data_IF_295152418892
#
_entry.id   IF_295152418892
#
_cell.length_a   1.000
_cell.length_b   1.000
_cell.length_c   1.000
_cell.angle_alpha   90.00
_cell.angle_beta   90.00
_cell.angle_gamma   90.00
#
_symmetry.space_group_name_H-M   'P 1'
#
loop_
_entity.id
_entity.type
_entity.pdbx_description
1 polymer ?
#
# COMPACT_ATOMS: atom_id res chain seq x y z
N UNK A 1 22.15 3.28 -27.76
CA UNK A 1 20.94 2.52 -28.03
C UNK A 1 20.06 3.76 -27.38
N UNK A 2 18.65 3.96 -28.40
CA UNK A 2 17.59 5.15 -27.62
C UNK A 2 16.92 5.17 -26.74
N UNK A 3 16.83 6.00 -26.14
CA UNK A 3 16.64 5.88 -24.96
C UNK A 3 14.93 5.83 -25.02
N UNK A 4 13.98 5.11 -24.30
CA UNK A 4 12.34 4.50 -24.93
C UNK A 4 11.42 5.60 -24.67
N UNK A 5 10.94 6.48 -25.53
CA UNK A 5 9.95 7.52 -25.02
C UNK A 5 8.87 7.09 -24.69
N UNK A 6 8.87 7.40 -23.04
CA UNK A 6 7.45 7.44 -22.76
C UNK A 6 6.44 8.20 -23.07
N UNK A 7 5.42 7.44 -23.66
CA UNK A 7 4.43 8.53 -23.76
C UNK A 7 3.40 8.69 -22.72
N UNK A 8 2.52 10.33 -23.27
CA UNK A 8 1.99 10.24 -22.23
C UNK A 8 0.72 9.82 -21.11
N UNK A 9 0.46 8.18 -22.41
CA UNK A 9 -0.17 7.41 -21.75
C UNK A 9 0.58 6.39 -20.51
N UNK A 10 1.60 6.24 -21.22
CA UNK A 10 2.11 5.26 -20.23
C UNK A 10 2.73 5.71 -19.10
N UNK A 11 2.44 7.36 -18.59
CA UNK A 11 3.12 8.44 -17.48
C UNK A 11 1.24 7.83 -16.73
N UNK A 12 0.60 8.55 -17.50
CA UNK A 12 -1.12 8.17 -16.43
C UNK A 12 -1.33 6.93 -16.40
N UNK A 13 -1.05 5.95 -16.75
CA UNK A 13 -1.92 4.78 -16.86
C UNK A 13 -0.82 3.87 -15.39
N UNK A 14 0.25 4.50 -15.77
CA UNK A 14 1.64 4.28 -13.95
C UNK A 14 1.28 4.88 -12.56
N UNK A 15 0.53 6.24 -12.99
CA UNK A 15 0.46 6.91 -12.05
C UNK A 15 -1.16 6.80 -11.54
N UNK A 16 -1.71 6.17 -12.74
CA UNK A 16 -3.43 6.57 -12.07
C UNK A 16 -3.27 4.66 -11.00
N UNK A 17 -2.33 3.66 -11.43
CA UNK A 17 -2.05 2.53 -10.74
C UNK A 17 -1.19 3.37 -9.61
N UNK A 18 -0.79 3.36 -9.13
CA UNK A 18 0.10 4.11 -8.00
C UNK A 18 -0.86 5.42 -7.25
N UNK A 19 -1.52 5.73 -7.93
CA UNK A 19 -2.89 6.45 -6.98
C UNK A 19 -3.75 5.14 -6.49
N UNK A 20 -4.60 4.52 -7.59
CA UNK A 20 -5.30 3.86 -7.16
C UNK A 20 -4.41 2.05 -6.04
N UNK A 21 -3.49 2.24 -6.13
CA UNK A 21 -2.91 0.89 -4.72
C UNK A 21 -2.35 1.88 -3.79
N UNK A 22 -2.53 3.10 -3.75
CA UNK A 22 -1.93 3.43 -2.24
C UNK A 22 -3.23 4.28 -1.70
N UNK A 23 -3.97 4.60 -2.38
CA UNK A 23 -5.41 4.64 -1.90
C UNK A 23 -6.37 3.37 -1.74
N UNK A 24 -6.08 2.69 -1.77
CA UNK A 24 -6.55 0.98 -1.63
C UNK A 24 -6.34 0.67 -0.27
N UNK A 25 -4.56 0.93 -0.05
CA UNK A 25 -3.92 0.76 0.86
C UNK A 25 -4.35 1.17 2.37
N UNK A 26 -4.45 2.58 1.88
CA UNK A 26 -4.79 4.07 3.26
C UNK A 26 -6.07 3.03 3.42
N UNK A 27 -7.08 2.85 2.38
CA UNK A 27 -8.60 2.65 2.75
C UNK A 27 -8.56 1.27 3.58
N UNK A 28 -7.79 0.26 3.39
CA UNK A 28 -7.52 -1.02 3.67
C UNK A 28 -6.85 -0.49 5.39
N UNK A 29 -5.50 -0.46 5.55
CA UNK A 29 -5.74 0.36 6.99
C UNK A 29 -6.10 0.90 7.55
N UNK A 30 -7.26 1.78 6.73
CA UNK A 30 -8.40 2.28 8.02
C UNK A 30 -9.28 1.58 8.38
N UNK A 31 -9.63 1.02 7.18
CA UNK A 31 -10.57 -0.30 7.52
C UNK A 31 -10.46 -1.15 8.56
N UNK A 32 -9.34 -1.83 8.55
CA UNK A 32 -9.00 -2.69 9.25
C UNK A 32 -9.28 -1.94 11.00
N UNK A 33 -8.42 -0.99 11.25
CA UNK A 33 -8.02 -0.14 12.53
C UNK A 33 -9.37 0.29 12.68
N UNK A 34 -10.48 0.55 11.95
CA UNK A 34 -12.12 0.65 12.65
C UNK A 34 -12.44 -0.52 13.57
N UNK A 35 -12.20 -2.07 12.60
CA UNK A 35 -12.99 -2.97 12.92
C UNK A 35 -11.91 -3.18 14.12
N UNK A 36 -10.73 -2.91 14.35
CA UNK A 36 -10.09 -3.16 15.80
C UNK A 36 -10.72 -2.24 16.80
N UNK A 37 -10.66 -0.91 16.59
CA UNK A 37 -11.36 -0.24 17.60
C UNK A 37 -12.80 -0.54 17.88
N UNK A 38 -13.44 -1.37 17.19
CA UNK A 38 -14.88 -2.12 17.11
C UNK A 38 -14.57 -2.90 18.46
N UNK A 39 -13.72 -4.11 17.80
CA UNK A 39 -13.05 -5.28 18.48
C UNK A 39 -12.53 -4.92 20.20
N UNK A 40 -11.78 -4.18 20.17
CA UNK A 40 -11.04 -3.90 21.68
C UNK A 40 -11.15 -2.08 21.77
N UNK A 41 -11.93 -1.42 22.44
CA UNK A 41 -12.68 -0.38 22.68
C UNK A 41 -11.37 0.31 23.63
N UNK A 42 -11.04 1.61 23.79
CA UNK A 42 -10.02 2.08 24.71
C UNK A 42 -11.09 2.57 25.34
N UNK A 43 -11.53 2.79 26.55
CA UNK A 43 -12.09 3.60 27.42
C UNK A 43 -11.24 4.83 27.96
N UNK A 44 -10.03 4.93 27.64
CA UNK A 44 -9.17 5.69 28.29
C UNK A 44 -9.36 7.06 26.72
N UNK A 45 -9.17 6.38 25.68
CA UNK A 45 -9.18 7.19 24.10
C UNK A 45 -10.56 7.26 23.95
N UNK A 46 -11.63 6.42 24.01
CA UNK A 46 -13.09 6.90 23.84
C UNK A 46 -13.87 7.84 24.44
N UNK A 47 -13.56 8.35 25.72
CA UNK A 47 -13.82 8.96 26.69
C UNK A 47 -13.18 10.58 26.49
N UNK A 48 -12.45 10.53 25.07
CA UNK A 48 -11.81 11.70 24.82
C UNK A 48 -12.06 12.38 23.51
N UNK A 49 -12.15 11.04 22.43
CA UNK A 49 -12.77 10.95 21.54
C UNK A 49 -13.99 10.58 21.04
N UNK A 50 -14.88 11.70 20.98
CA UNK A 50 -16.64 11.58 20.16
C UNK A 50 -16.58 10.55 19.16
N UNK A 51 -17.51 9.95 19.36
CA UNK A 51 -17.68 8.48 18.72
C UNK A 51 -18.80 8.92 17.63
N UNK A 52 -18.83 9.94 16.53
CA UNK A 52 -19.55 10.10 15.72
C UNK A 52 -20.28 9.15 14.92
N UNK A 53 -21.60 8.96 15.97
CA UNK A 53 -22.50 8.01 15.50
C UNK A 53 -23.12 7.86 13.81
N UNK A 54 -22.96 9.03 13.34
CA UNK A 54 -22.92 9.41 12.07
C UNK A 54 -21.95 9.04 10.75
N UNK A 55 -20.82 8.57 11.33
CA UNK A 55 -19.26 8.29 10.63
C UNK A 55 -19.53 7.29 9.96
N UNK A 56 -19.75 7.80 8.77
CA UNK A 56 -19.67 6.40 7.53
C UNK A 56 -18.74 5.89 6.67
N UNK A 57 -17.60 5.96 7.57
CA UNK A 57 -16.28 5.78 7.73
C UNK A 57 -15.73 4.33 6.95
N UNK A 58 -16.66 3.61 7.79
CA UNK A 58 -16.71 1.86 7.04
C UNK A 58 -16.94 1.28 5.81
N UNK A 59 -17.97 2.21 5.67
CA UNK A 59 -19.12 2.12 4.01
C UNK A 59 -18.27 3.29 3.36
N UNK A 60 -17.26 3.56 3.30
CA UNK A 60 -16.77 5.00 2.67
C UNK A 60 -15.03 4.17 2.20
N UNK A 61 -14.80 3.42 3.25
CA UNK A 61 -13.66 2.33 2.74
C UNK A 61 -13.82 1.10 2.48
N UNK A 62 -14.72 0.65 2.76
CA UNK A 62 -15.48 -0.65 1.94
C UNK A 62 -15.86 -0.10 0.53
N UNK A 63 -16.33 0.63 0.34
CA UNK A 63 -16.81 1.48 -1.28
C UNK A 63 -15.58 1.71 -1.72
N UNK A 64 -14.47 2.65 -1.66
CA UNK A 64 -13.29 2.47 -1.88
C UNK A 64 -12.27 1.15 -2.08
N UNK A 65 -12.36 0.23 -1.74
CA UNK A 65 -11.63 -1.06 -1.67
C UNK A 65 -12.43 -1.41 -3.09
N UNK A 66 -13.42 -1.44 -3.18
CA UNK A 66 -14.17 -2.22 -4.01
C UNK A 66 -14.64 -1.57 -5.58
N UNK A 67 -14.16 0.10 -5.93
CA UNK A 67 -13.89 0.49 -6.55
C UNK A 67 -12.10 0.68 -7.02
N UNK A 68 -11.26 0.78 -6.49
CA UNK A 68 -9.91 1.32 -6.16
C UNK A 68 -9.64 -0.09 -6.68
N UNK A 69 -9.89 -1.45 -5.88
CA UNK A 69 -9.00 -2.46 -6.84
C UNK A 69 -9.13 -3.04 -7.94
N UNK A 70 -10.36 -2.99 -8.83
CA UNK A 70 -10.43 -3.09 -9.62
C UNK A 70 -9.63 -2.74 -10.78
N UNK A 71 -9.98 -1.10 -10.37
CA UNK A 71 -9.39 0.23 -11.22
C UNK A 71 -8.03 -0.28 -11.42
N UNK A 72 -6.85 -0.45 -9.95
CA UNK A 72 -5.88 -1.05 -10.11
C UNK A 72 -4.90 -2.15 -11.02
N UNK A 73 -5.85 -3.14 -11.06
CA UNK A 73 -5.77 -4.84 -11.40
C UNK A 73 -6.17 -4.03 -13.14
N UNK A 74 -7.31 -3.05 -13.55
CA UNK A 74 -7.31 -2.99 -14.87
C UNK A 74 -6.08 -2.10 -15.60
N UNK A 75 -5.81 -1.03 -14.65
CA UNK A 75 -4.25 -0.52 -15.21
C UNK A 75 -2.94 -0.95 -15.42
N UNK A 76 -2.89 -2.04 -14.65
CA UNK A 76 -1.34 -2.75 -14.23
C UNK A 76 -1.65 -3.67 -15.62
N UNK A 77 -2.81 -4.34 -15.88
CA UNK A 77 -3.32 -5.50 -16.89
C UNK A 77 -3.00 -4.89 -18.08
N UNK A 78 -3.32 -3.45 -18.75
CA UNK A 78 -3.03 -2.33 -19.63
C UNK A 78 -1.30 -1.72 -19.69
N UNK A 79 -1.09 -2.13 -18.64
CA UNK A 79 0.59 -1.95 -18.36
C UNK A 79 1.14 -3.31 -19.02
N UNK A 80 0.69 -3.92 -18.34
CA UNK A 80 1.64 -5.65 -18.76
C UNK A 80 1.54 -5.82 -20.32
N UNK A 81 -0.10 -5.31 -21.06
CA UNK A 81 -0.25 -5.90 -22.14
C UNK A 81 1.34 -4.88 -23.03
N UNK A 82 1.03 -3.61 -22.70
CA UNK A 82 2.16 -2.68 -23.43
C UNK A 82 3.51 -3.19 -23.44
N UNK A 83 3.89 -3.73 -22.41
CA UNK A 83 5.44 -3.70 -21.94
C UNK A 83 6.01 -5.31 -22.85
N UNK A 84 4.96 -6.51 -23.03
CA UNK A 84 4.49 -7.45 -23.42
C UNK A 84 4.71 -6.95 -25.23
N UNK A 85 4.06 -6.15 -25.41
CA UNK A 85 3.90 -6.04 -27.24
C UNK A 85 5.18 -5.19 -27.53
N UNK A 86 5.80 -4.47 -26.60
CA UNK A 86 7.34 -3.55 -26.56
C UNK A 86 8.29 -3.83 -25.22
N UNK A 87 9.27 -4.55 -25.10
CA UNK A 87 9.94 -4.82 -23.86
C UNK A 87 10.76 -3.74 -23.61
N UNK A 88 10.88 -2.88 -24.58
CA UNK A 88 11.76 -1.32 -24.48
C UNK A 88 10.49 -0.55 -23.55
N UNK A 89 9.56 -0.51 -22.95
CA UNK A 89 8.60 -0.20 -22.11
C UNK A 89 8.87 -0.39 -20.55
N UNK A 90 9.58 -1.87 -20.56
CA UNK A 90 9.71 -2.32 -19.40
C UNK A 90 10.79 -1.49 -18.62
N UNK A 91 11.82 -0.52 -19.31
CA UNK A 91 12.73 0.26 -18.79
C UNK A 91 12.53 1.93 -18.68
N UNK A 92 10.88 2.14 -18.65
CA UNK A 92 10.41 3.78 -18.89
C UNK A 92 11.06 4.17 -17.14
N UNK A 93 11.62 5.49 -17.19
CA UNK A 93 11.96 6.35 -16.02
C UNK A 93 10.72 6.27 -14.92
N UNK A 94 9.34 6.41 -15.60
CA UNK A 94 8.10 6.22 -14.52
C UNK A 94 7.80 4.95 -13.82
N UNK A 95 8.57 3.62 -14.40
CA UNK A 95 8.38 2.45 -13.82
C UNK A 95 9.43 2.43 -12.34
N UNK A 96 10.68 2.87 -12.86
CA UNK A 96 11.76 3.14 -12.02
C UNK A 96 11.50 3.61 -11.18
N UNK A 97 10.73 5.62 -11.02
CA UNK A 97 10.68 6.53 -10.02
C UNK A 97 9.36 5.47 -9.19
N UNK A 98 8.29 4.81 -9.63
CA UNK A 98 6.88 4.40 -9.16
C UNK A 98 7.66 3.21 -7.82
N UNK A 99 8.44 2.43 -8.43
CA UNK A 99 9.32 1.42 -7.44
C UNK A 99 9.89 2.02 -6.69
N UNK A 100 10.70 3.03 -6.85
CA UNK A 100 11.60 3.90 -5.65
C UNK A 100 10.59 4.79 -4.85
N UNK A 101 9.50 5.25 -5.36
CA UNK A 101 8.28 5.63 -4.24
C UNK A 101 7.95 4.58 -3.47
N UNK A 102 7.69 4.04 -4.14
CA UNK A 102 6.91 2.61 -3.23
C UNK A 102 7.67 2.16 -2.11
N UNK A 103 9.14 1.90 -2.39
CA UNK A 103 9.86 1.39 -1.12
C UNK A 103 10.33 2.74 -0.29
N UNK A 104 10.46 4.24 -0.74
CA UNK A 104 10.36 4.98 0.19
C UNK A 104 9.10 5.26 1.04
N UNK A 105 8.08 5.17 0.53
CA UNK A 105 6.96 4.89 1.46
C UNK A 105 6.47 4.03 1.96
N UNK A 106 6.81 2.95 1.85
CA UNK A 106 6.49 1.79 2.81
C UNK A 106 7.60 1.81 3.76
N UNK A 107 8.63 2.04 3.78
CA UNK A 107 9.94 2.29 4.44
C UNK A 107 9.71 3.26 5.49
N UNK A 108 9.40 4.63 5.11
CA UNK A 108 9.16 5.65 5.95
C UNK A 108 7.94 4.89 7.00
N UNK A 109 6.78 4.53 6.17
CA UNK A 109 5.81 3.63 7.24
C UNK A 109 6.21 3.14 8.18
N UNK A 110 7.19 1.83 8.04
CA UNK A 110 7.63 1.18 8.94
C UNK A 110 8.26 2.13 9.35
N UNK A 111 9.39 3.16 9.55
CA UNK A 111 10.15 3.99 10.47
C UNK A 111 9.00 4.62 11.46
N UNK A 112 8.23 5.18 11.16
CA UNK A 112 7.05 6.19 11.75
C UNK A 112 6.72 5.02 12.74
N UNK A 113 6.15 4.21 12.34
CA UNK A 113 4.71 3.27 12.76
C UNK A 113 6.14 2.36 14.34
N UNK A 114 6.94 2.31 14.28
CA UNK A 114 8.40 2.08 15.07
C UNK A 114 8.03 3.06 16.30
N UNK A 115 8.62 4.27 15.77
CA UNK A 115 8.69 5.31 16.76
C UNK A 115 7.18 5.26 17.18
N UNK A 116 6.43 5.45 16.62
CA UNK A 116 5.16 5.57 17.54
C UNK A 116 4.68 4.81 18.53
N UNK A 117 5.47 3.02 18.54
CA UNK A 117 5.54 1.88 18.99
C UNK A 117 6.40 2.13 20.10
N UNK A 118 7.40 2.68 19.79
CA UNK A 118 8.41 3.10 20.95
C UNK A 118 7.96 4.30 21.97
N UNK A 119 7.80 5.36 21.41
CA UNK A 119 7.25 6.86 22.00
C UNK A 119 6.10 6.79 23.03
N UNK A 120 5.10 5.61 22.71
CA UNK A 120 3.96 5.58 23.39
C UNK A 120 4.71 4.09 24.65
N UNK A 121 5.40 3.06 24.25
CA UNK A 121 5.99 2.59 25.34
C UNK A 121 6.26 3.22 25.84
N UNK A 122 7.51 4.16 25.79
CA UNK A 122 8.44 4.57 26.56
C UNK A 122 7.65 5.68 27.48
N UNK A 123 6.80 6.60 27.55
CA UNK A 123 5.35 7.10 27.93
C UNK A 123 4.79 6.54 29.10
N UNK A 124 5.20 4.98 28.79
CA UNK A 124 4.83 4.12 30.17
C UNK A 124 3.03 4.16 29.74
N UNK A 125 2.70 4.43 28.72
CA UNK A 125 1.26 4.47 28.21
C UNK A 125 1.05 2.69 28.22
N UNK A 126 -0.58 2.47 28.44
CA UNK A 126 -0.68 0.96 28.64
C UNK A 126 -0.27 0.27 26.87
N UNK A 127 0.35 -0.14 26.14
CA UNK A 127 -0.18 -1.05 25.35
C UNK A 127 -1.08 -2.24 25.33
N UNK A 128 -2.36 -1.41 24.87
CA UNK A 128 -3.76 -2.04 24.81
C UNK A 128 -3.40 -3.27 23.74
N UNK A 129 -4.06 -4.00 23.49
CA UNK A 129 -4.16 -5.38 22.37
C UNK A 129 -4.50 -4.35 21.31
N UNK A 130 -5.14 -3.62 21.29
CA UNK A 130 -5.60 -2.95 20.10
C UNK A 130 -4.69 -2.11 19.32
N UNK A 131 -3.66 -1.49 20.41
CA UNK A 131 -2.57 -0.65 19.97
C UNK A 131 -1.48 -1.74 19.07
N UNK A 132 -1.61 -2.58 19.77
CA UNK A 132 -0.66 -3.32 19.45
C UNK A 132 -1.14 -4.31 17.78
N UNK A 133 -2.39 -4.39 17.61
CA UNK A 133 -2.65 -4.56 16.40
C UNK A 133 -2.44 -4.12 15.44
N UNK A 134 -2.82 -2.82 15.77
CA UNK A 134 -3.16 -1.64 14.52
C UNK A 134 -1.61 -1.48 14.33
N UNK A 135 -0.61 -1.67 14.97
CA UNK A 135 1.57 -1.31 14.31
C UNK A 135 1.29 -2.80 13.65
N UNK A 136 0.95 -3.96 14.47
CA UNK A 136 1.29 -4.87 13.82
C UNK A 136 0.51 -5.10 12.14
N UNK A 137 -1.02 -4.60 11.91
CA UNK A 137 -1.35 -4.10 10.59
C UNK A 137 -0.82 -3.52 9.99
N UNK A 138 0.37 -2.73 10.41
CA UNK A 138 0.93 -1.35 9.44
C UNK A 138 2.17 -2.06 9.61
N UNK A 139 3.35 -2.63 10.11
CA UNK A 139 4.26 -3.76 9.59
C UNK A 139 3.93 -5.02 8.84
N UNK A 140 2.34 -5.17 8.87
CA UNK A 140 2.41 -6.37 7.71
C UNK A 140 2.24 -5.83 6.37
N UNK A 141 1.47 -4.70 6.59
CA UNK A 141 1.01 -3.80 5.03
C UNK A 141 1.99 -3.71 4.37
N UNK A 142 2.67 -2.30 5.07
CA UNK A 142 4.35 -1.93 5.04
C UNK A 142 4.85 -2.60 4.63
N UNK A 143 5.69 -3.94 4.99
CA UNK A 143 6.52 -5.17 5.02
C UNK A 143 6.27 -5.40 4.06
N UNK A 144 5.15 -6.29 3.88
CA UNK A 144 4.85 -6.98 2.61
C UNK A 144 5.14 -6.44 1.71
N UNK A 145 4.59 -5.07 1.64
CA UNK A 145 4.68 -4.47 0.10
C UNK A 145 6.04 -3.57 0.25
N UNK A 146 7.12 -3.58 1.10
CA UNK A 146 8.45 -3.55 0.51
C UNK A 146 9.09 -4.43 0.27
N UNK A 147 8.54 -6.01 0.70
CA UNK A 147 9.72 -6.91 0.18
C UNK A 147 9.12 -7.60 -1.00
N UNK A 148 7.79 -7.22 -1.41
CA UNK A 148 7.56 -7.57 -2.89
C UNK A 148 7.89 -6.20 -3.75
N UNK A 149 8.18 -5.19 -3.34
CA UNK A 149 9.00 -4.13 -4.77
C UNK A 149 10.65 -4.43 -4.49
N UNK A 150 11.05 -4.65 -3.30
CA UNK A 150 12.38 -5.29 -3.14
C UNK A 150 12.50 -5.85 -4.06
N UNK A 151 12.48 -7.17 -4.01
CA UNK A 151 12.61 -8.44 -4.96
C UNK A 151 12.04 -7.73 -6.66
N UNK A 152 10.97 -6.82 -6.82
CA UNK A 152 11.17 -6.64 -8.10
C UNK A 152 12.65 -5.49 -8.58
N UNK A 153 12.79 -4.56 -7.33
CA UNK A 153 14.48 -4.05 -7.81
C UNK A 153 15.39 -5.12 -8.11
N UNK A 154 15.55 -6.19 -7.26
CA UNK A 154 16.62 -7.07 -7.47
C UNK A 154 16.12 -7.90 -8.70
N UNK A 155 15.72 -7.60 -9.31
CA UNK A 155 15.25 -8.95 -10.57
C UNK A 155 14.75 -10.02 -10.00
N UNK A 156 14.21 -10.08 -9.05
CA UNK A 156 13.97 -11.85 -8.75
C UNK A 156 12.33 -12.28 -9.81
N UNK A 157 11.75 -11.58 -10.04
CA UNK A 157 10.60 -11.57 -10.77
C UNK A 157 10.97 -12.37 -12.06
N UNK A 158 12.29 -11.34 -12.74
CA UNK A 158 12.83 -11.77 -14.12
C UNK A 158 13.73 -13.14 -13.95
N UNK A 159 14.13 -13.78 -12.84
CA UNK A 159 15.04 -14.78 -12.52
C UNK A 159 13.62 -15.97 -12.74
N UNK A 160 12.66 -15.83 -11.53
CA UNK A 160 11.91 -16.64 -11.57
C UNK A 160 10.22 -16.77 -11.63
N UNK A 161 9.92 -16.58 -13.09
CA UNK A 161 8.77 -16.99 -13.77
C UNK A 161 7.78 -16.99 -13.45
N UNK A 162 7.86 -18.46 -12.96
CA UNK A 162 7.03 -19.36 -12.20
C UNK A 162 6.01 -18.94 -11.27
N UNK A 163 6.93 -18.33 -9.90
CA UNK A 163 6.67 -17.31 -8.76
C UNK A 163 6.05 -15.86 -9.40
N UNK A 164 6.34 -15.35 -10.74
CA UNK A 164 5.58 -14.21 -10.75
C UNK A 164 4.24 -14.29 -10.97
N UNK A 165 3.72 -15.20 -11.92
CA UNK A 165 2.74 -15.45 -12.19
C UNK A 165 1.69 -16.20 -11.06
N UNK A 166 2.24 -15.90 -9.97
CA UNK A 166 1.22 -16.21 -8.94
C UNK A 166 1.15 -14.90 -8.01
N UNK A 167 1.69 -14.31 -8.57
CA UNK A 167 1.98 -12.43 -8.11
C UNK A 167 1.08 -11.61 -9.27
N UNK A 168 0.73 -12.08 -9.89
CA UNK A 168 0.31 -11.40 -11.13
C UNK A 168 0.72 -10.70 -11.68
N UNK A 169 2.45 -10.79 -11.44
CA UNK A 169 3.66 -10.45 -12.26
C UNK A 169 3.89 -10.41 -13.24
#
# INVERSE_FOLDING_TARGET
MDKPKVTPKDFVFWIGAMVSLYAGIFAFVTLVFEYINHAFPNPVVDQYYYYDPYSNTVSYEMASLIVLTPVFLVLMRFIRRSIAADPSRNDIWVRRWALFLTLFLAGAALVIDLIVLLNTFLQGEELTIGFLLKVLTVLLVAGLGFMHFLADLWGYWDREPARARMVNW
#
